data_IF_980137778508
#
_entry.id   IF_980137778508
#
_cell.length_a   1.000
_cell.length_b   1.000
_cell.length_c   1.000
_cell.angle_alpha   90.00
_cell.angle_beta   90.00
_cell.angle_gamma   90.00
#
_symmetry.space_group_name_H-M   'P 1'
#
loop_
_entity.id
_entity.type
_entity.pdbx_description
1 polymer ?
#
# COMPACT_ATOMS: atom_id res chain seq x y z
N UNK A 1 8.09 -8.12 7.18
CA UNK A 1 7.15 -7.94 6.46
C UNK A 1 6.27 -7.02 6.64
N UNK A 2 5.66 -5.98 5.77
CA UNK A 2 4.66 -5.11 6.49
C UNK A 2 3.60 -5.20 6.03
N UNK A 3 2.46 -5.30 6.73
CA UNK A 3 1.14 -5.54 6.37
C UNK A 3 0.28 -4.18 6.82
N UNK A 4 0.71 -3.37 7.34
CA UNK A 4 0.00 -2.05 7.69
C UNK A 4 -0.64 -1.44 6.12
N UNK A 5 -1.49 -0.48 6.50
CA UNK A 5 -2.13 -0.16 5.64
C UNK A 5 -2.54 1.50 6.09
N UNK A 6 -2.35 2.62 5.76
CA UNK A 6 -1.92 3.78 6.14
C UNK A 6 -2.71 4.83 4.89
N UNK A 7 -3.29 5.93 5.02
CA UNK A 7 -3.30 7.06 4.42
C UNK A 7 -2.85 8.37 5.37
N UNK A 8 -2.03 8.79 4.86
CA UNK A 8 -1.51 10.32 5.46
C UNK A 8 -1.80 11.20 4.31
N UNK A 9 -2.18 12.44 5.07
CA UNK A 9 -2.24 13.92 4.41
C UNK A 9 -1.78 14.99 5.23
N UNK A 10 -0.83 15.31 4.43
CA UNK A 10 0.24 16.54 5.15
C UNK A 10 0.45 15.65 6.34
N UNK A 11 0.64 16.53 7.75
CA UNK A 11 0.80 16.70 9.00
C UNK A 11 -0.79 16.44 9.38
N UNK A 12 -1.48 16.40 9.49
CA UNK A 12 -3.21 16.73 9.81
C UNK A 12 -4.13 15.70 9.94
N UNK A 13 -3.42 14.76 9.35
CA UNK A 13 -4.64 13.63 9.30
C UNK A 13 -4.02 12.31 8.83
N UNK A 14 -4.11 11.35 9.80
CA UNK A 14 -4.18 9.63 9.30
C UNK A 14 -5.30 8.83 9.28
N UNK A 15 -5.00 7.89 8.63
CA UNK A 15 -5.96 7.35 8.24
C UNK A 15 -5.76 5.91 8.42
N UNK A 16 -5.69 4.76 8.98
CA UNK A 16 -5.08 3.25 8.97
C UNK A 16 -6.32 2.58 9.74
N UNK A 17 -6.03 1.18 9.05
CA UNK A 17 -7.18 -0.12 9.13
C UNK A 17 -6.67 -1.39 8.21
N UNK A 18 -8.10 -1.63 7.81
CA UNK A 18 -7.46 -2.95 6.85
C UNK A 18 -8.29 -3.01 5.63
N UNK A 19 -8.71 -1.94 4.51
CA UNK A 19 -8.70 -1.27 3.40
C UNK A 19 -7.31 -1.39 2.74
N UNK A 20 -7.23 -1.97 1.68
CA UNK A 20 -5.92 -1.78 1.00
C UNK A 20 -7.00 -0.86 -0.12
N UNK A 21 -5.68 -0.54 -0.67
CA UNK A 21 -5.65 0.55 -1.99
C UNK A 21 -5.94 -0.48 -3.29
N UNK A 22 -7.29 -0.96 -3.43
CA UNK A 22 -8.12 -1.31 -4.53
C UNK A 22 -9.66 -1.38 -4.23
N UNK A 23 -10.10 -2.09 -5.87
CA UNK A 23 -11.62 -1.57 -5.74
C UNK A 23 -12.47 -2.93 -4.99
N UNK A 24 -11.76 -4.14 -4.98
CA UNK A 24 -12.47 -4.82 -3.82
C UNK A 24 -12.59 -4.75 -2.47
N UNK A 25 -11.18 -3.81 -2.23
CA UNK A 25 -11.71 -3.67 -0.96
C UNK A 25 -12.55 -2.28 -0.60
N UNK A 26 -12.82 -1.68 -1.44
CA UNK A 26 -13.47 -0.93 -1.39
C UNK A 26 -15.18 -1.41 -2.00
N UNK A 27 -15.48 -1.72 -2.55
CA UNK A 27 -16.99 -2.23 -3.05
C UNK A 27 -17.27 -3.49 -2.51
N UNK A 28 -16.43 -4.25 -2.35
CA UNK A 28 -17.14 -6.13 -1.90
C UNK A 28 -16.60 -6.25 -0.42
N UNK A 29 -15.20 -5.77 -0.15
CA UNK A 29 -14.99 -6.13 1.11
C UNK A 29 -15.73 -5.64 2.32
N UNK A 30 -15.73 -5.78 3.32
CA UNK A 30 -16.02 -5.54 5.20
C UNK A 30 -14.64 -5.02 5.75
N UNK A 31 -14.52 -3.59 5.44
CA UNK A 31 -13.32 -3.20 6.24
C UNK A 31 -13.43 -1.66 7.09
N UNK A 32 -12.73 -1.85 7.75
CA UNK A 32 -12.92 -1.43 9.40
C UNK A 32 -11.73 0.12 9.47
N UNK A 33 -11.37 0.80 9.60
CA UNK A 33 -10.74 2.28 9.28
C UNK A 33 -11.10 3.08 10.46
N UNK A 34 -9.76 3.79 11.05
CA UNK A 34 -10.12 4.76 11.76
C UNK A 34 -8.87 5.91 11.44
N UNK A 35 -10.11 7.07 11.34
CA UNK A 35 -9.38 8.24 11.11
C UNK A 35 -8.85 9.35 12.28
N UNK A 36 -7.94 10.07 12.29
CA UNK A 36 -7.26 10.17 13.28
C UNK A 36 -7.29 11.59 13.09
N UNK A 37 -6.98 13.09 13.51
CA UNK A 37 -6.60 14.04 13.69
C UNK A 37 -5.61 14.45 14.66
N UNK A 38 -5.70 14.15 15.29
CA UNK A 38 -4.81 14.37 16.50
C UNK A 38 -3.22 15.02 15.83
N UNK A 39 -2.45 15.27 16.45
CA UNK A 39 -1.53 16.30 16.09
C UNK A 39 -0.57 15.18 16.80
N UNK A 40 -0.05 14.79 17.66
CA UNK A 40 0.26 13.74 18.12
C UNK A 40 0.32 12.22 17.70
N UNK A 41 -0.48 11.79 17.70
CA UNK A 41 -1.20 10.55 17.18
C UNK A 41 -0.72 10.41 15.06
N UNK A 42 -0.48 11.65 14.83
CA UNK A 42 -0.24 11.89 13.29
C UNK A 42 1.29 11.92 12.65
N UNK A 43 1.75 12.82 14.06
CA UNK A 43 3.21 12.93 14.44
C UNK A 43 4.02 11.76 14.33
N UNK A 44 3.21 10.77 15.17
CA UNK A 44 3.63 9.67 15.62
C UNK A 44 3.93 8.44 14.04
N UNK A 45 2.48 8.33 13.63
CA UNK A 45 2.36 7.89 12.60
C UNK A 45 3.43 8.20 11.07
N UNK A 46 3.30 9.12 11.17
CA UNK A 46 4.00 10.10 10.01
C UNK A 46 5.93 9.34 10.48
N UNK A 47 5.99 9.60 11.64
CA UNK A 47 7.84 9.25 12.28
C UNK A 47 7.80 7.01 11.71
N UNK A 48 7.19 6.95 12.03
CA UNK A 48 6.61 5.15 11.96
C UNK A 48 6.79 5.22 10.20
N UNK A 49 6.05 5.68 9.42
CA UNK A 49 6.50 5.58 7.81
C UNK A 49 7.10 6.01 7.45
N UNK A 50 8.39 7.04 7.68
CA UNK A 50 9.07 7.52 7.28
C UNK A 50 10.05 6.58 7.81
N UNK A 51 10.45 6.10 8.84
CA UNK A 51 11.07 5.18 9.06
C UNK A 51 11.59 3.68 8.49
N UNK A 52 10.45 3.46 7.97
CA UNK A 52 9.92 2.38 6.89
C UNK A 52 10.27 2.98 5.37
N UNK A 53 9.94 3.91 5.10
CA UNK A 53 10.36 4.35 3.69
C UNK A 53 12.00 4.32 3.95
N UNK A 54 12.48 5.12 4.59
CA UNK A 54 14.10 4.99 4.57
C UNK A 54 14.54 3.00 4.47
N UNK A 55 14.14 2.29 4.63
CA UNK A 55 14.50 0.90 4.49
C UNK A 55 13.73 0.55 2.89
N UNK A 56 13.56 1.69 1.89
CA UNK A 56 12.63 0.96 0.73
C UNK A 56 13.57 1.07 -0.10
N UNK A 57 13.02 0.42 -1.30
CA UNK A 57 14.15 0.56 -2.77
C UNK A 57 12.75 1.60 -3.49
N UNK A 58 13.31 2.49 -3.77
CA UNK A 58 12.34 3.70 -4.87
C UNK A 58 12.00 2.67 -6.38
N UNK A 59 10.42 2.21 -6.39
CA UNK A 59 10.39 1.33 -7.61
C UNK A 59 9.86 2.08 -8.53
N UNK A 60 11.17 3.13 -9.88
CA UNK A 60 10.88 3.53 -10.73
C UNK A 60 10.17 2.69 -11.33
N UNK A 61 9.62 3.47 -12.66
CA UNK A 61 8.66 2.80 -14.27
C UNK A 61 9.67 1.70 -15.05
N UNK A 62 10.70 2.69 -15.02
CA UNK A 62 11.73 2.02 -16.09
C UNK A 62 13.07 0.98 -15.25
N UNK A 63 12.86 1.01 -13.70
CA UNK A 63 13.36 -0.17 -13.26
C UNK A 63 12.02 -1.76 -13.58
N UNK A 64 11.22 -1.03 -13.46
CA UNK A 64 9.94 -2.25 -13.45
C UNK A 64 9.54 -2.45 -14.61
N UNK A 65 10.21 -2.19 -16.03
CA UNK A 65 10.21 -2.54 -17.13
C UNK A 65 11.39 -3.04 -17.48
N UNK A 66 12.43 -3.07 -16.96
CA UNK A 66 13.42 -3.68 -17.12
C UNK A 66 14.08 -5.15 -16.62
N UNK A 67 12.67 -5.74 -15.34
CA UNK A 67 12.66 -6.68 -14.63
C UNK A 67 12.73 -8.21 -15.60
N UNK A 68 13.06 -9.11 -15.01
CA UNK A 68 13.27 -10.58 -15.84
C UNK A 68 12.44 -11.10 -16.75
N UNK A 69 12.64 -11.47 -17.73
CA UNK A 69 11.31 -12.10 -18.22
C UNK A 69 10.98 -13.04 -18.35
N UNK A 70 11.46 -13.28 -16.74
CA UNK A 70 10.53 -14.81 -16.50
C UNK A 70 9.42 -14.58 -15.47
N UNK A 71 10.05 -13.36 -14.20
CA UNK A 71 8.79 -12.27 -13.65
C UNK A 71 7.50 -11.94 -14.78
N UNK A 72 7.84 -11.58 -16.29
CA UNK A 72 6.72 -10.98 -16.45
C UNK A 72 6.17 -12.35 -17.26
N UNK A 73 6.88 -13.60 -17.48
CA UNK A 73 5.29 -14.42 -18.29
C UNK A 73 4.38 -14.87 -16.31
N UNK A 74 5.13 -15.07 -15.27
CA UNK A 74 4.64 -15.54 -14.35
C UNK A 74 3.94 -14.49 -13.93
N UNK A 75 4.09 -12.87 -14.05
CA UNK A 75 2.82 -12.24 -13.52
C UNK A 75 1.95 -11.97 -14.66
N UNK A 76 1.91 -12.17 -16.08
CA UNK A 76 0.47 -12.74 -16.74
C UNK A 76 0.01 -13.69 -16.63
N UNK A 77 0.82 -14.75 -16.68
CA UNK A 77 0.08 -16.27 -16.12
C UNK A 77 -1.15 -15.86 -15.14
N UNK A 78 -0.49 -15.70 -13.72
CA UNK A 78 -0.84 -15.39 -12.44
C UNK A 78 -2.32 -14.12 -12.73
N UNK A 79 -1.69 -13.05 -13.61
CA UNK A 79 -3.37 -12.52 -13.86
C UNK A 79 -4.24 -12.82 -14.55
N UNK A 80 -3.91 -13.73 -15.58
CA UNK A 80 -4.81 -14.78 -16.09
C UNK A 80 -5.76 -15.78 -15.62
N UNK A 81 -5.36 -16.17 -14.44
CA UNK A 81 -5.68 -16.77 -13.18
C UNK A 81 -6.90 -16.36 -12.06
N UNK A 82 -5.94 -14.81 -11.94
CA UNK A 82 -6.57 -14.13 -10.91
C UNK A 82 -8.04 -13.67 -11.54
N UNK A 83 -8.27 -13.46 -12.73
CA UNK A 83 -9.17 -12.83 -13.60
C UNK A 83 -11.06 -13.82 -13.71
N UNK A 84 -10.43 -15.05 -12.72
CA UNK A 84 -11.46 -15.76 -12.45
C UNK A 84 -12.71 -15.52 -10.98
N UNK A 85 -12.69 -14.06 -10.18
CA UNK A 85 -13.03 -14.10 -9.08
C UNK A 85 -13.37 -12.47 -9.19
#
# INVERSE_FOLDING_TARGET
MTHSKALLVDDLWAVIGTTNLDNRSFEHNDEVNVAVRDEAVVARINCDFERDLARCEEMTLEAWRRRPVWEKLIGTVAWILERQQ
#
